data_IF_918996047521
#
_entry.id   IF_918996047521
#
_cell.length_a   1.000
_cell.length_b   1.000
_cell.length_c   1.000
_cell.angle_alpha   90.00
_cell.angle_beta   90.00
_cell.angle_gamma   90.00
#
_symmetry.space_group_name_H-M   'P 1'
#
loop_
_entity.id
_entity.type
_entity.pdbx_description
1 polymer ?
#
# COMPACT_ATOMS: atom_id res chain seq x y z
N UNK A 1 -4.96 -1.71 20.76
CA UNK A 1 -4.30 -1.76 19.65
C UNK A 1 -2.93 -3.21 19.95
N UNK A 2 -3.01 -3.75 18.51
CA UNK A 2 -2.09 -4.58 18.81
C UNK A 2 -0.88 -4.62 19.13
N UNK A 3 -0.04 -4.82 20.27
CA UNK A 3 0.71 -4.63 20.97
C UNK A 3 1.95 -5.60 20.40
N UNK A 4 2.07 -6.57 19.39
CA UNK A 4 2.74 -7.43 19.33
C UNK A 4 2.67 -8.35 18.09
N UNK A 5 2.50 -7.38 16.57
CA UNK A 5 2.02 -7.85 15.27
C UNK A 5 2.87 -9.33 15.07
N UNK A 6 4.22 -9.54 15.23
CA UNK A 6 4.90 -10.53 14.83
C UNK A 6 4.03 -11.79 15.85
N UNK A 7 4.35 -11.53 16.99
CA UNK A 7 3.51 -12.88 17.54
C UNK A 7 1.96 -13.17 16.61
N UNK A 8 1.47 -12.14 16.85
CA UNK A 8 0.06 -12.37 16.26
C UNK A 8 0.30 -13.66 14.97
N UNK A 9 0.97 -12.72 14.09
CA UNK A 9 0.99 -13.62 12.43
C UNK A 9 2.10 -15.31 12.80
N UNK A 10 2.96 -15.25 13.90
CA UNK A 10 3.13 -16.13 13.95
C UNK A 10 2.64 -17.52 14.53
N UNK A 11 1.42 -16.80 15.39
CA UNK A 11 0.89 -17.82 15.79
C UNK A 11 -0.23 -18.63 14.85
N UNK A 12 -0.68 -18.06 13.73
CA UNK A 12 -1.40 -18.40 12.74
C UNK A 12 -0.37 -19.31 11.48
N UNK A 13 0.49 -19.70 11.90
CA UNK A 13 1.60 -20.52 11.41
C UNK A 13 0.94 -22.00 11.93
N UNK A 14 0.37 -22.64 12.91
CA UNK A 14 -0.34 -23.41 13.64
C UNK A 14 -1.87 -23.99 13.68
N UNK A 15 -2.19 -24.54 13.06
CA UNK A 15 -3.82 -25.08 13.47
C UNK A 15 -4.51 -24.22 12.80
N UNK A 16 -3.96 -23.42 12.22
CA UNK A 16 -4.94 -22.24 11.38
C UNK A 16 -5.06 -23.16 9.82
N UNK A 17 -6.33 -22.48 9.20
CA UNK A 17 -6.70 -22.87 8.02
C UNK A 17 -5.50 -21.93 6.97
N UNK A 18 -5.43 -20.72 7.68
CA UNK A 18 -4.68 -19.76 6.51
C UNK A 18 -2.96 -19.95 6.12
N UNK A 19 -2.63 -21.39 7.32
CA UNK A 19 -0.97 -21.50 6.93
C UNK A 19 -0.38 -21.38 5.82
N UNK A 20 0.21 -21.23 5.58
CA UNK A 20 0.83 -21.33 3.98
C UNK A 20 2.38 -21.03 3.76
N UNK A 21 3.04 -21.05 3.02
CA UNK A 21 4.52 -20.74 2.40
C UNK A 21 4.72 -19.31 2.75
N UNK A 22 3.53 -18.44 1.99
CA UNK A 22 3.51 -16.90 2.15
C UNK A 22 3.49 -16.54 3.49
N UNK A 23 2.60 -16.85 4.25
CA UNK A 23 2.42 -16.72 6.02
C UNK A 23 3.88 -16.86 6.40
N UNK A 24 4.95 -17.85 6.17
CA UNK A 24 6.24 -18.37 6.75
C UNK A 24 7.24 -17.22 6.13
N UNK A 25 7.36 -16.92 4.95
CA UNK A 25 7.47 -15.37 4.70
C UNK A 25 7.50 -14.39 5.02
N UNK A 26 6.54 -13.64 5.55
CA UNK A 26 5.91 -13.01 6.30
C UNK A 26 6.03 -12.68 7.71
N UNK A 27 6.12 -13.67 8.31
CA UNK A 27 6.78 -13.63 9.62
C UNK A 27 8.18 -13.56 9.65
N UNK A 28 8.77 -14.46 8.80
CA UNK A 28 10.27 -13.92 8.61
C UNK A 28 10.58 -12.59 8.55
N UNK A 29 9.67 -11.96 7.82
CA UNK A 29 10.05 -10.15 7.82
C UNK A 29 9.64 -9.89 8.61
N UNK A 30 9.04 -10.29 9.58
CA UNK A 30 8.79 -9.66 10.50
C UNK A 30 9.38 -9.91 12.25
N UNK A 31 10.19 -10.76 11.74
CA UNK A 31 11.35 -11.40 12.91
C UNK A 31 12.47 -10.45 12.58
N UNK A 32 12.72 -10.45 10.79
CA UNK A 32 13.84 -9.23 10.92
C UNK A 32 13.62 -7.60 10.45
N UNK A 33 12.32 -7.22 10.19
CA UNK A 33 12.16 -5.78 10.82
C UNK A 33 10.64 -5.63 11.57
N UNK A 34 10.33 -5.81 12.55
CA UNK A 34 8.89 -5.80 13.10
C UNK A 34 7.89 -4.77 12.73
N UNK A 35 8.50 -3.32 12.14
CA UNK A 35 8.10 -2.18 11.76
C UNK A 35 7.72 -2.07 10.46
N UNK A 36 8.74 -3.22 9.64
CA UNK A 36 8.55 -3.13 8.05
C UNK A 36 9.08 -1.69 7.56
N UNK A 37 10.32 -0.99 8.27
CA UNK A 37 10.49 0.25 8.67
C UNK A 37 11.28 0.19 6.65
N UNK A 38 12.68 -0.67 6.79
CA UNK A 38 13.63 -0.86 6.18
C UNK A 38 12.72 -1.24 4.44
N UNK A 39 11.08 -1.20 4.39
CA UNK A 39 10.24 -1.52 3.13
C UNK A 39 9.40 0.01 2.93
N UNK A 40 9.53 0.33 1.46
CA UNK A 40 8.54 1.01 1.06
C UNK A 40 7.36 0.53 0.85
N UNK A 41 5.71 0.86 1.31
CA UNK A 41 4.75 0.68 1.06
C UNK A 41 4.13 1.06 -0.41
N UNK A 42 5.50 0.21 -1.50
CA UNK A 42 4.59 0.26 -2.92
C UNK A 42 4.93 -1.33 -3.36
N UNK A 43 3.99 -1.20 -3.77
CA UNK A 43 4.02 -2.79 -4.93
C UNK A 43 3.96 -2.94 -6.22
N UNK A 44 5.05 -3.81 -6.26
CA UNK A 44 5.03 -3.16 -8.47
C UNK A 44 4.22 -4.81 -8.80
N UNK A 45 3.75 -4.95 -10.28
CA UNK A 45 2.75 -5.77 -11.03
C UNK A 45 3.67 -6.38 -11.82
N UNK A 46 4.00 -7.42 -12.54
CA UNK A 46 4.58 -8.28 -13.02
C UNK A 46 3.31 -8.66 -14.50
N UNK A 47 2.37 -8.27 -14.50
CA UNK A 47 1.35 -7.75 -15.46
C UNK A 47 -0.15 -9.25 -15.28
N UNK A 48 0.22 -10.43 -14.40
CA UNK A 48 -0.80 -11.26 -14.64
C UNK A 48 -1.78 -11.01 -13.65
N UNK A 49 -2.52 -10.42 -12.88
CA UNK A 49 -3.29 -9.44 -12.30
C UNK A 49 -3.89 -8.74 -13.18
N UNK A 50 -3.08 -7.93 -14.39
CA UNK A 50 -3.85 -7.03 -14.84
C UNK A 50 -4.38 -7.89 -16.04
N UNK A 51 -3.81 -8.29 -16.58
CA UNK A 51 -4.30 -9.23 -17.93
C UNK A 51 -5.53 -10.42 -17.21
N UNK A 52 -5.37 -11.23 -16.09
CA UNK A 52 -6.20 -11.76 -15.17
C UNK A 52 -8.19 -11.01 -15.49
N UNK A 53 -7.79 -9.59 -14.80
CA UNK A 53 -8.74 -8.73 -14.88
C UNK A 53 -9.60 -8.42 -15.74
N UNK A 54 -8.36 -7.56 -17.55
CA UNK A 54 -9.37 -7.95 -19.03
C UNK A 54 -9.72 -9.00 -19.34
N UNK A 55 -9.25 -10.17 -19.62
CA UNK A 55 -9.84 -11.61 -19.42
C UNK A 55 -11.05 -12.06 -18.99
N UNK A 56 -11.57 -11.41 -17.77
CA UNK A 56 -12.59 -11.31 -16.55
C UNK A 56 -13.76 -10.30 -17.26
N UNK A 57 -13.40 -9.49 -17.87
CA UNK A 57 -14.59 -8.09 -19.42
C UNK A 57 -14.42 -9.01 -20.14
N UNK A 58 -13.59 -9.10 -20.67
CA UNK A 58 -13.69 -9.30 -22.10
C UNK A 58 -14.84 -10.90 -22.20
N UNK A 59 -14.92 -12.00 -21.16
CA UNK A 59 -15.44 -13.28 -20.92
C UNK A 59 -16.83 -13.02 -19.93
N UNK A 60 -17.32 -11.61 -19.26
CA UNK A 60 -18.19 -11.29 -18.24
C UNK A 60 -18.17 -12.07 -16.94
N UNK A 61 -17.01 -12.72 -16.82
CA UNK A 61 -16.34 -13.37 -15.58
C UNK A 61 -16.73 -12.06 -14.02
N UNK A 62 -17.22 -12.49 -12.99
CA UNK A 62 -17.30 -11.78 -11.85
C UNK A 62 -15.62 -11.95 -11.08
N UNK A 63 -14.71 -10.86 -10.98
CA UNK A 63 -13.31 -11.23 -10.59
C UNK A 63 -12.70 -10.01 -9.31
N UNK A 64 -14.00 -9.49 -8.54
CA UNK A 64 -13.92 -8.45 -7.45
C UNK A 64 -12.97 -8.53 -6.30
N UNK A 65 -12.47 -9.71 -5.97
CA UNK A 65 -11.23 -9.51 -5.31
C UNK A 65 -9.85 -9.94 -5.98
N UNK A 66 -9.53 -10.05 -7.18
CA UNK A 66 -8.56 -9.68 -8.29
C UNK A 66 -8.47 -8.13 -8.37
N UNK A 67 -9.81 -7.95 -9.08
CA UNK A 67 -9.70 -6.31 -9.42
C UNK A 67 -9.38 -5.14 -8.02
N UNK A 68 -9.84 -5.61 -7.05
CA UNK A 68 -9.57 -5.01 -5.84
C UNK A 68 -8.21 -5.47 -5.34
N UNK A 69 -7.52 -5.91 -5.26
CA UNK A 69 -6.21 -6.21 -5.23
C UNK A 69 -5.42 -5.92 -5.98
N UNK A 70 -5.62 -5.50 -7.67
CA UNK A 70 -4.91 -5.04 -8.45
C UNK A 70 -4.59 -3.22 -8.04
N UNK A 71 -5.97 -2.83 -7.98
CA UNK A 71 -6.34 -1.24 -7.72
C UNK A 71 -5.55 -1.10 -6.20
N UNK A 72 -5.41 -1.66 -5.07
CA UNK A 72 -4.62 -1.38 -4.23
C UNK A 72 -3.20 -1.38 -4.34
N UNK A 73 -2.97 -2.14 -5.31
CA UNK A 73 -1.20 -2.09 -6.03
C UNK A 73 -1.35 -0.39 -6.67
N UNK A 74 -2.44 0.07 -7.40
CA UNK A 74 -2.07 1.17 -7.92
C UNK A 74 -1.96 2.35 -6.94
N UNK A 75 -2.78 2.16 -6.10
CA UNK A 75 -2.73 3.00 -4.79
C UNK A 75 -1.42 3.07 -4.34
N UNK A 76 -1.29 2.40 -4.15
CA UNK A 76 0.70 2.06 -3.57
C UNK A 76 1.01 3.05 -4.31
N UNK A 77 0.87 3.47 -5.36
CA UNK A 77 2.14 3.74 -5.95
C UNK A 77 1.72 5.36 -6.01
N UNK A 78 0.56 5.59 -5.48
CA UNK A 78 0.73 7.57 -5.49
C UNK A 78 1.03 7.45 -4.34
N UNK A 79 2.11 8.57 -4.10
CA UNK A 79 2.49 9.50 -3.23
C UNK A 79 1.45 10.44 -2.76
N UNK A 80 0.71 11.13 -3.46
CA UNK A 80 -0.53 11.96 -3.43
C UNK A 80 -0.99 11.22 -4.37
N UNK A 81 -2.63 11.35 -3.95
CA UNK A 81 -3.73 10.62 -4.49
C UNK A 81 -4.71 11.81 -5.11
N UNK A 82 -4.60 12.54 -6.45
CA UNK A 82 -5.28 13.60 -7.40
C UNK A 82 -6.82 13.43 -6.88
N UNK A 83 -7.37 12.30 -6.56
CA UNK A 83 -8.49 12.27 -6.20
C UNK A 83 -9.28 12.45 -5.21
N UNK A 84 -8.34 12.01 -4.75
CA UNK A 84 -8.28 12.33 -2.88
C UNK A 84 -8.21 13.87 -2.46
N UNK A 85 -7.16 14.30 -3.27
CA UNK A 85 -7.09 16.47 -3.41
C UNK A 85 -8.78 16.73 -3.88
N UNK A 86 -9.15 16.13 -4.90
CA UNK A 86 -10.25 17.12 -5.12
C UNK A 86 -11.69 16.81 -4.85
N UNK A 87 -11.66 15.08 -3.60
CA UNK A 87 -13.04 15.14 -2.81
C UNK A 87 -12.60 15.48 -1.26
N UNK A 88 -10.62 16.44 -1.03
CA UNK A 88 -10.79 16.92 -0.03
C UNK A 88 -11.09 18.62 -0.22
N UNK A 89 -10.80 19.25 -1.33
CA UNK A 89 -11.54 20.63 -1.79
C UNK A 89 -13.00 20.63 -1.62
N UNK A 90 -13.80 19.77 -2.36
CA UNK A 90 -15.37 19.84 -2.63
C UNK A 90 -16.11 19.56 -1.09
N UNK A 91 -15.24 18.30 -0.44
CA UNK A 91 -15.66 18.71 0.92
C UNK A 91 -15.54 19.82 1.45
N UNK A 92 -14.35 20.53 1.82
CA UNK A 92 -14.30 21.99 2.46
C UNK A 92 -15.42 23.29 1.50
N UNK A 93 -15.10 23.01 0.03
CA UNK A 93 -15.89 24.10 -0.26
C UNK A 93 -17.49 23.85 0.13
N UNK A 94 -18.10 22.75 -0.55
CA UNK A 94 -19.44 22.47 0.54
C UNK A 94 -19.90 22.53 1.14
N UNK A 95 -18.70 21.92 2.42
CA UNK A 95 -19.24 21.18 3.71
C UNK A 95 -18.36 21.76 4.64
N UNK A 96 -17.47 22.97 4.73
CA UNK A 96 -16.69 23.51 5.18
C UNK A 96 -15.67 22.97 6.49
N UNK A 97 -15.60 21.68 5.41
CA UNK A 97 -14.61 20.62 6.43
C UNK A 97 -12.73 20.85 5.88
N UNK A 98 -12.29 20.72 7.37
CA UNK A 98 -11.27 21.44 7.49
C UNK A 98 -9.96 20.52 6.49
N UNK A 99 -9.18 20.80 6.15
CA UNK A 99 -8.33 20.15 5.27
C UNK A 99 -6.81 20.35 5.07
N UNK A 100 -5.78 19.14 5.05
CA UNK A 100 -4.43 19.51 6.04
C UNK A 100 -3.51 20.22 4.15
N UNK A 101 -3.04 20.96 4.64
CA UNK A 101 -2.02 21.66 3.53
C UNK A 101 -0.97 20.36 3.27
N UNK A 102 -1.01 20.44 1.38
CA UNK A 102 0.34 19.69 1.23
C UNK A 102 2.07 19.71 1.85
N UNK A 103 2.24 18.30 2.05
CA UNK A 103 3.61 18.30 2.54
C UNK A 103 4.49 18.35 1.88
N UNK A 104 5.50 19.52 1.92
CA UNK A 104 6.68 19.98 1.05
C UNK A 104 6.94 18.30 0.84
N UNK A 105 7.26 18.24 -0.84
CA UNK A 105 7.96 16.90 -0.97
C UNK A 105 9.01 16.75 -1.17
N UNK A 106 9.56 16.03 -0.18
CA UNK A 106 10.76 15.22 -0.52
C UNK A 106 11.52 16.25 -0.11
N UNK A 107 12.59 17.09 0.66
CA UNK A 107 13.54 17.62 0.85
C UNK A 107 15.24 16.40 1.00
N UNK A 108 15.18 15.99 -0.02
CA UNK A 108 16.86 15.07 0.15
C UNK A 108 17.82 15.87 1.07
N UNK A 109 18.33 15.36 1.91
CA UNK A 109 19.22 15.69 2.73
C UNK A 109 20.94 15.95 1.85
N UNK A 110 20.68 15.30 0.53
CA UNK A 110 22.19 15.24 -0.23
C UNK A 110 21.70 16.72 -1.00
N UNK A 111 20.90 17.23 -0.95
CA UNK A 111 20.99 18.56 -1.81
C UNK A 111 21.39 20.12 -0.81
N UNK A 112 21.89 19.86 0.63
CA UNK A 112 22.95 20.78 1.28
C UNK A 112 24.24 20.93 1.08
N UNK A 113 24.57 19.93 0.47
CA UNK A 113 26.13 20.01 -0.37
C UNK A 113 27.03 20.77 -1.56
N UNK A 114 25.59 21.47 -2.06
CA UNK A 114 26.45 21.50 -3.48
C UNK A 114 25.52 23.08 -3.50
N UNK A 115 26.14 23.97 -2.70
CA UNK A 115 26.69 25.34 -2.73
C UNK A 115 28.24 25.96 -3.61
N UNK A 116 28.52 25.92 -4.35
CA UNK A 116 30.51 26.78 -5.02
C UNK A 116 30.45 28.03 -4.43
N UNK A 117 31.36 28.40 -4.06
CA UNK A 117 32.01 29.27 -3.25
C UNK A 117 32.02 30.92 -4.37
#
# INVERSE_FOLDING_TARGET
LVENVTEVFDSWRVGTVVRSWLLDLLVKALQDDPGLSKIRGYAEDSGEGRWTVEAAIDHAVPTPTIAASLFARFVSRQDESPTMQAVAAMRQQFGGHAVQAASEAGHDPADMDARPS
#
